data_IF_580181118921
#
_entry.id   IF_580181118921
#
_cell.length_a   1.000
_cell.length_b   1.000
_cell.length_c   1.000
_cell.angle_alpha   90.00
_cell.angle_beta   90.00
_cell.angle_gamma   90.00
#
_symmetry.space_group_name_H-M   'P 1'
#
loop_
_entity.id
_entity.type
_entity.pdbx_description
1 polymer ?
#
# COMPACT_ATOMS: atom_id res chain seq x y z
N UNK A 1 19.56 19.41 40.72
CA UNK A 1 19.79 17.92 40.30
C UNK A 1 20.80 17.54 41.06
N UNK A 2 20.55 15.60 40.56
CA UNK A 2 21.39 14.61 41.68
C UNK A 2 22.39 14.31 40.83
N UNK A 3 23.59 14.37 41.32
CA UNK A 3 25.07 13.97 40.79
C UNK A 3 25.09 12.77 39.93
N UNK A 4 24.16 11.72 40.48
CA UNK A 4 23.80 10.40 39.82
C UNK A 4 23.42 10.51 38.31
N UNK A 5 22.20 11.76 38.35
CA UNK A 5 21.81 11.79 37.05
C UNK A 5 22.59 13.04 36.23
N UNK A 6 23.31 13.43 36.64
CA UNK A 6 24.11 14.48 35.87
C UNK A 6 25.26 13.83 35.49
N UNK A 7 26.13 12.79 36.06
CA UNK A 7 27.70 11.53 35.87
C UNK A 7 26.63 10.82 34.40
N UNK A 8 25.39 10.07 34.53
CA UNK A 8 24.82 9.81 33.74
C UNK A 8 24.29 10.45 32.49
N UNK A 9 24.57 11.63 32.34
CA UNK A 9 24.30 12.27 31.04
C UNK A 9 25.54 13.14 30.42
N UNK A 10 26.77 13.30 31.12
CA UNK A 10 27.68 13.91 30.76
C UNK A 10 28.22 13.83 28.86
N UNK A 11 28.16 12.67 28.90
CA UNK A 11 28.49 12.18 27.52
C UNK A 11 27.82 12.89 26.52
N UNK A 12 26.37 12.90 26.83
CA UNK A 12 25.52 13.49 26.00
C UNK A 12 25.15 15.08 25.55
N UNK A 13 25.49 15.39 27.08
CA UNK A 13 25.88 16.33 27.34
C UNK A 13 27.05 17.27 26.40
N UNK A 14 27.92 16.61 26.52
CA UNK A 14 29.12 17.22 26.15
C UNK A 14 29.15 17.15 24.46
N UNK A 15 28.42 15.85 24.06
CA UNK A 15 27.88 15.63 22.49
C UNK A 15 26.90 17.57 22.11
N UNK A 16 25.98 17.44 23.11
CA UNK A 16 24.97 18.30 22.56
C UNK A 16 23.39 17.53 22.44
N UNK A 17 23.33 16.65 22.62
CA UNK A 17 22.23 15.41 22.76
C UNK A 17 21.06 15.71 23.48
N UNK A 18 20.94 16.61 24.18
CA UNK A 18 20.21 16.78 25.43
C UNK A 18 19.45 17.96 24.74
N UNK A 19 18.13 17.72 26.00
CA UNK A 19 17.43 19.08 25.38
C UNK A 19 17.52 20.33 26.08
N UNK A 20 17.54 21.46 25.46
CA UNK A 20 18.00 22.92 26.07
C UNK A 20 17.72 22.83 27.41
N UNK A 21 16.35 22.76 27.94
CA UNK A 21 15.88 22.63 29.71
C UNK A 21 16.66 21.66 30.51
N UNK A 22 17.51 20.50 29.55
CA UNK A 22 18.10 19.91 30.51
C UNK A 22 20.04 20.40 30.46
N UNK A 23 20.38 20.74 29.18
CA UNK A 23 21.55 21.04 29.12
C UNK A 23 21.60 22.51 30.01
N UNK A 24 20.64 23.32 30.19
CA UNK A 24 20.63 24.49 31.22
C UNK A 24 21.07 23.59 32.87
N UNK A 25 20.12 22.97 32.97
CA UNK A 25 20.16 22.53 34.28
C UNK A 25 21.44 21.63 34.73
N UNK A 26 21.87 21.02 34.02
CA UNK A 26 23.32 20.35 34.11
C UNK A 26 24.33 21.37 34.39
N UNK A 27 24.24 22.60 33.16
CA UNK A 27 25.18 23.90 32.73
C UNK A 27 25.09 24.26 34.81
N UNK A 28 23.87 24.52 35.10
CA UNK A 28 24.11 25.32 36.43
C UNK A 28 24.50 24.18 37.29
N UNK A 29 24.18 22.83 37.54
CA UNK A 29 25.08 21.97 38.33
C UNK A 29 26.75 21.80 38.54
N UNK A 30 27.24 21.95 37.19
CA UNK A 30 28.52 21.98 37.08
C UNK A 30 28.96 23.46 37.41
N UNK A 31 28.78 24.52 37.96
CA UNK A 31 29.16 25.47 38.09
C UNK A 31 29.94 25.61 39.73
N UNK A 32 28.49 24.67 40.46
CA UNK A 32 28.86 24.20 41.90
C UNK A 32 28.99 23.00 42.89
N UNK A 33 29.50 21.82 41.50
CA UNK A 33 29.63 20.66 41.82
C UNK A 33 31.52 20.15 40.98
N UNK A 34 32.25 20.42 41.93
CA UNK A 34 33.56 19.96 41.55
C UNK A 34 33.66 18.37 41.35
N UNK A 35 32.83 17.44 41.46
CA UNK A 35 32.90 16.25 41.52
C UNK A 35 32.42 16.11 39.61
N UNK A 36 31.42 16.64 39.62
CA UNK A 36 30.72 16.45 38.23
C UNK A 36 31.61 17.36 37.04
N UNK A 37 31.86 18.47 37.36
CA UNK A 37 33.08 19.10 36.21
C UNK A 37 34.41 18.54 36.16
N UNK A 38 34.52 17.62 37.51
CA UNK A 38 36.07 17.00 37.12
C UNK A 38 35.80 15.85 36.14
N UNK A 39 34.34 15.18 36.04
CA UNK A 39 34.30 14.38 35.12
C UNK A 39 34.14 14.50 33.90
N UNK A 40 33.35 15.59 33.78
CA UNK A 40 33.28 16.40 32.55
C UNK A 40 34.92 16.45 31.60
N UNK A 41 35.36 17.02 32.73
CA UNK A 41 37.18 17.42 32.16
C UNK A 41 37.48 16.22 31.78
N UNK A 42 37.61 14.86 32.29
CA UNK A 42 37.83 13.89 31.96
C UNK A 42 37.29 13.37 30.04
N UNK A 43 36.12 13.37 30.08
CA UNK A 43 35.62 13.36 28.53
C UNK A 43 36.33 14.31 27.34
N UNK A 44 36.28 15.45 27.87
CA UNK A 44 37.23 16.75 27.61
C UNK A 44 38.47 16.39 26.88
N UNK A 45 39.19 15.84 27.90
CA UNK A 45 40.71 15.37 27.89
C UNK A 45 40.76 14.15 27.17
N UNK A 46 40.08 13.02 26.71
CA UNK A 46 39.80 11.91 25.98
C UNK A 46 39.51 12.52 24.43
N UNK A 47 38.90 13.60 24.64
CA UNK A 47 38.01 14.26 23.12
C UNK A 47 39.35 14.81 22.46
N UNK A 48 40.18 15.63 23.14
CA UNK A 48 41.25 16.20 22.99
C UNK A 48 42.70 15.27 22.43
N UNK A 49 42.67 14.28 23.02
CA UNK A 49 43.67 13.02 22.92
C UNK A 49 43.22 11.98 21.05
N UNK A 50 42.16 12.04 20.86
CA UNK A 50 41.80 11.84 20.16
C UNK A 50 41.87 12.74 18.51
N UNK A 51 41.53 14.32 19.10
CA UNK A 51 41.96 14.88 17.50
C UNK A 51 43.60 15.22 17.37
N UNK A 52 44.41 14.73 18.37
CA UNK A 52 46.20 14.48 17.99
C UNK A 52 45.97 13.87 17.26
N UNK A 53 45.43 12.58 16.71
CA UNK A 53 45.33 11.11 15.59
C UNK A 53 45.35 12.20 14.26
N UNK A 54 46.63 11.74 13.10
CA UNK A 54 46.78 12.18 11.81
C UNK A 54 44.98 12.08 11.04
N UNK A 55 44.55 12.75 10.53
CA UNK A 55 43.86 12.67 9.50
C UNK A 55 44.65 11.43 8.42
N UNK A 56 43.84 10.49 8.41
CA UNK A 56 43.74 9.50 7.60
C UNK A 56 43.17 9.97 5.94
N UNK A 57 43.89 10.49 5.12
CA UNK A 57 43.00 10.31 3.63
C UNK A 57 42.75 9.51 3.13
N UNK A 58 41.57 9.65 2.65
CA UNK A 58 40.81 8.27 2.12
C UNK A 58 41.49 7.64 0.41
N UNK A 59 41.61 6.60 0.75
CA UNK A 59 42.59 6.30 -1.06
C UNK A 59 41.69 6.52 -2.31
N UNK A 60 41.88 7.24 -3.17
CA UNK A 60 41.64 7.55 -4.37
C UNK A 60 40.23 6.37 -4.97
N UNK A 61 39.87 5.83 -4.63
CA UNK A 61 38.71 5.09 -4.86
C UNK A 61 38.17 4.54 -3.70
N UNK A 62 37.81 4.99 -2.85
CA UNK A 62 37.62 5.02 -1.43
C UNK A 62 36.12 5.09 -1.85
N UNK A 63 35.67 6.18 -1.91
CA UNK A 63 34.35 7.10 -1.87
C UNK A 63 33.44 6.36 -3.43
N UNK A 64 33.89 5.90 -4.26
CA UNK A 64 33.40 5.18 -5.22
C UNK A 64 32.90 3.46 -4.89
N UNK A 65 33.73 2.74 -4.03
CA UNK A 65 33.57 1.63 -3.58
C UNK A 65 32.30 1.68 -2.54
N UNK A 66 32.61 3.19 -1.92
CA UNK A 66 31.21 3.67 -0.44
C UNK A 66 29.78 3.52 -1.50
N UNK A 67 29.97 4.74 -2.19
CA UNK A 67 28.61 4.52 -2.92
C UNK A 67 28.27 3.28 -3.92
N UNK A 68 28.98 2.34 -4.18
CA UNK A 68 28.84 1.13 -5.34
C UNK A 68 28.26 0.54 -3.89
N UNK A 69 28.57 0.37 -3.00
CA UNK A 69 28.26 -0.64 -1.80
C UNK A 69 26.69 -0.25 -1.23
N UNK A 70 26.81 1.35 -1.42
CA UNK A 70 25.35 1.95 -0.54
C UNK A 70 24.41 1.58 -1.98
N UNK A 71 24.43 2.17 -2.99
CA UNK A 71 23.20 1.96 -4.28
C UNK A 71 23.33 -0.11 -3.86
N UNK A 72 23.64 -0.88 -3.96
CA UNK A 72 23.82 -2.28 -4.55
C UNK A 72 23.09 -2.76 -2.98
N UNK A 73 23.28 -2.15 -2.00
CA UNK A 73 22.28 -2.85 -0.76
C UNK A 73 20.94 -2.20 -1.22
N UNK A 74 20.86 -0.99 -1.58
CA UNK A 74 19.44 -0.14 -1.77
C UNK A 74 18.48 -0.59 -3.17
N UNK A 75 19.78 -1.14 -4.15
CA UNK A 75 18.51 -1.69 -5.03
C UNK A 75 18.26 -3.22 -5.16
N UNK A 76 19.01 -4.15 -4.03
CA UNK A 76 18.70 -5.86 -3.88
C UNK A 76 17.33 -5.54 -2.98
N UNK A 77 16.47 -4.50 -2.49
CA UNK A 77 15.85 -4.37 -1.44
C UNK A 77 14.31 -4.21 -2.32
N UNK A 78 14.87 -3.32 -3.27
CA UNK A 78 13.68 -2.64 -4.28
C UNK A 78 13.40 -3.66 -5.52
N UNK A 79 14.05 -4.67 -5.63
CA UNK A 79 13.87 -5.66 -6.45
C UNK A 79 13.23 -6.79 -5.75
N UNK A 80 13.76 -7.01 -4.69
CA UNK A 80 12.53 -8.10 -4.03
C UNK A 80 11.41 -8.00 -3.76
N UNK A 81 10.81 -6.62 -3.17
CA UNK A 81 9.64 -5.73 -3.29
C UNK A 81 8.91 -6.13 -4.42
N UNK A 82 9.86 -5.36 -5.32
CA UNK A 82 8.75 -5.60 -7.15
C UNK A 82 8.81 -6.79 -7.29
N UNK A 83 9.78 -7.74 -7.44
CA UNK A 83 9.17 -9.38 -7.71
C UNK A 83 8.09 -9.56 -6.84
N UNK A 84 8.12 -9.36 -5.52
CA UNK A 84 6.84 -9.91 -4.48
C UNK A 84 5.57 -9.38 -4.79
N UNK A 85 5.62 -8.17 -5.24
CA UNK A 85 4.30 -7.50 -6.15
C UNK A 85 3.99 -8.13 -7.53
N UNK A 86 4.92 -8.20 -8.26
CA UNK A 86 4.73 -9.02 -9.83
C UNK A 86 4.20 -10.20 -9.02
N UNK A 87 4.69 -11.26 -8.29
CA UNK A 87 4.19 -12.72 -8.46
C UNK A 87 2.97 -12.76 -7.43
N UNK A 88 2.46 -11.74 -6.95
CA UNK A 88 1.05 -11.01 -6.15
C UNK A 88 0.23 -11.18 -6.92
N UNK A 89 0.83 -10.18 -7.97
CA UNK A 89 -0.39 -9.91 -9.09
C UNK A 89 -0.49 -10.81 -9.74
N UNK A 90 0.33 -11.49 -11.01
CA UNK A 90 0.26 -13.05 -11.06
C UNK A 90 -0.83 -13.82 -10.18
N UNK A 91 -0.39 -14.34 -9.32
CA UNK A 91 -1.42 -15.39 -8.20
C UNK A 91 -2.92 -14.65 -8.54
N UNK A 92 -2.94 -13.49 -7.68
CA UNK A 92 -4.03 -12.89 -8.58
C UNK A 92 -5.04 -13.02 -9.40
N UNK A 93 -4.21 -12.53 -10.53
CA UNK A 93 -4.70 -12.40 -11.68
C UNK A 93 -5.20 -14.26 -12.02
N UNK A 94 -4.52 -15.01 -11.77
CA UNK A 94 -4.50 -17.00 -11.98
C UNK A 94 -6.25 -16.65 -11.26
N UNK A 95 -5.85 -16.64 -10.09
CA UNK A 95 -7.24 -16.67 -9.15
C UNK A 95 -8.41 -16.27 -10.06
N UNK A 96 -8.25 -14.97 -10.16
CA UNK A 96 -9.80 -14.30 -10.62
C UNK A 96 -9.92 -15.18 -12.19
N UNK A 97 -8.91 -15.03 -13.25
CA UNK A 97 -9.27 -15.90 -14.38
C UNK A 97 -9.79 -17.54 -13.65
N UNK A 98 -9.49 -18.19 -12.92
CA UNK A 98 -10.15 -19.40 -12.87
C UNK A 98 -11.52 -19.17 -12.18
N UNK A 99 -11.82 -18.15 -11.25
CA UNK A 99 -12.98 -17.93 -10.55
C UNK A 99 -13.91 -17.61 -12.17
N UNK A 100 -13.69 -16.56 -12.43
CA UNK A 100 -14.19 -16.35 -13.80
C UNK A 100 -14.69 -17.37 -14.68
N UNK A 101 -13.72 -17.94 -14.95
CA UNK A 101 -14.11 -19.33 -15.66
C UNK A 101 -14.87 -20.30 -15.84
N UNK A 102 -14.29 -20.79 -13.71
CA UNK A 102 -15.73 -21.26 -13.07
C UNK A 102 -17.14 -20.70 -13.30
N UNK A 103 -17.22 -19.43 -13.30
CA UNK A 103 -18.27 -18.51 -13.50
C UNK A 103 -18.77 -18.45 -14.63
N UNK A 104 -18.34 -18.90 -15.53
CA UNK A 104 -18.69 -19.09 -16.96
C UNK A 104 -20.23 -19.56 -17.10
N UNK A 105 -21.22 -19.09 -16.33
CA UNK A 105 -22.63 -19.76 -16.50
C UNK A 105 -23.28 -20.92 -17.47
N UNK A 106 -22.81 -21.54 -17.33
CA UNK A 106 -23.15 -22.91 -19.03
C UNK A 106 -24.57 -22.47 -18.97
N UNK A 107 -24.54 -23.08 -20.17
CA UNK A 107 -25.58 -22.59 -21.09
C UNK A 107 -26.76 -24.08 -20.81
N UNK A 108 -27.55 -24.03 -19.60
CA UNK A 108 -28.20 -25.18 -18.57
C UNK A 108 -29.21 -24.42 -17.71
N UNK A 109 -29.42 -22.85 -18.53
CA UNK A 109 -30.95 -22.35 -18.25
C UNK A 109 -31.71 -23.79 -18.11
N UNK A 110 -32.77 -24.53 -17.51
CA UNK A 110 -33.64 -25.45 -17.92
C UNK A 110 -34.98 -24.93 -18.75
N UNK A 111 -34.72 -25.15 -19.91
CA UNK A 111 -35.66 -24.96 -21.25
C UNK A 111 -36.95 -25.62 -20.69
N UNK A 112 -37.61 -25.61 -19.42
CA UNK A 112 -38.66 -26.61 -18.88
C UNK A 112 -39.36 -24.86 -18.43
N UNK A 113 -39.16 -23.94 -17.74
CA UNK A 113 -39.76 -22.75 -17.89
C UNK A 113 -40.71 -21.59 -18.75
N UNK A 114 -40.16 -21.90 -20.09
CA UNK A 114 -41.03 -21.30 -21.12
C UNK A 114 -41.86 -21.87 -22.24
N UNK A 115 -42.01 -23.29 -22.07
CA UNK A 115 -42.76 -24.30 -22.15
C UNK A 115 -44.44 -24.09 -21.42
N UNK A 116 -44.37 -23.63 -20.88
CA UNK A 116 -46.14 -23.70 -20.13
C UNK A 116 -46.26 -22.32 -20.80
N UNK A 117 -45.75 -21.28 -20.91
CA UNK A 117 -46.25 -19.56 -20.91
C UNK A 117 -46.82 -19.51 -22.36
N UNK A 118 -45.84 -20.52 -23.19
CA UNK A 118 -46.17 -20.65 -24.80
C UNK A 118 -48.02 -20.74 -24.98
N UNK A 119 -47.91 -21.68 -23.92
CA UNK A 119 -49.48 -23.00 -24.00
C UNK A 119 -50.10 -21.97 -23.35
N UNK A 120 -50.33 -21.00 -22.56
CA UNK A 120 -50.83 -19.89 -21.77
C UNK A 120 -51.24 -19.23 -23.09
N UNK A 121 -50.05 -18.35 -23.54
CA UNK A 121 -50.37 -17.37 -24.63
C UNK A 121 -51.27 -18.05 -26.13
N UNK A 122 -51.00 -19.11 -26.29
CA UNK A 122 -51.59 -19.78 -27.13
C UNK A 122 -53.05 -19.73 -27.05
N UNK A 123 -53.44 -19.95 -25.90
CA UNK A 123 -54.79 -20.15 -25.55
C UNK A 123 -55.50 -18.61 -25.38
N UNK A 124 -54.91 -17.75 -24.52
CA UNK A 124 -54.99 -15.67 -24.49
C UNK A 124 -55.40 -15.78 -26.65
N UNK A 125 -54.52 -15.96 -27.18
CA UNK A 125 -54.24 -15.04 -28.13
C UNK A 125 -56.00 -16.06 -29.46
N UNK A 126 -56.29 -17.26 -29.19
CA UNK A 126 -57.21 -17.69 -29.77
C UNK A 126 -58.66 -17.47 -29.16
N UNK A 127 -58.89 -17.39 -27.99
CA UNK A 127 -59.41 -16.70 -26.95
C UNK A 127 -60.10 -15.35 -26.84
N UNK A 128 -59.20 -14.61 -27.35
CA UNK A 128 -58.90 -13.33 -27.28
C UNK A 128 -59.16 -12.17 -29.00
N UNK A 129 -58.57 -13.39 -29.84
CA UNK A 129 -58.71 -12.94 -30.95
C UNK A 129 -60.28 -13.90 -31.74
N UNK A 130 -61.14 -14.35 -31.03
CA UNK A 130 -62.59 -14.65 -31.49
C UNK A 130 -63.53 -13.84 -31.19
N UNK A 131 -62.90 -12.67 -30.17
CA UNK A 131 -63.54 -11.42 -29.45
C UNK A 131 -63.03 -10.35 -29.77
N UNK A 132 -61.95 -9.94 -30.71
CA UNK A 132 -61.74 -9.08 -31.38
C UNK A 132 -62.06 -8.95 -32.88
N UNK A 133 -62.56 -9.84 -33.42
CA UNK A 133 -63.04 -10.18 -35.13
C UNK A 133 -64.52 -10.12 -35.33
N UNK A 134 -65.17 -9.87 -34.17
CA UNK A 134 -66.30 -9.54 -33.89
C UNK A 134 -67.09 -7.96 -34.27
N UNK A 135 -65.88 -7.19 -34.12
CA UNK A 135 -66.53 -5.61 -33.79
C UNK A 135 -65.65 -4.89 -34.48
N UNK A 136 -64.50 -4.99 -35.24
CA UNK A 136 -63.70 -4.13 -36.46
C UNK A 136 -62.47 -4.96 -37.52
N UNK A 137 -62.98 -4.91 -38.41
CA UNK A 137 -62.00 -5.62 -39.12
C UNK A 137 -60.18 -4.87 -39.66
N UNK A 138 -60.50 -3.79 -39.16
CA UNK A 138 -59.57 -2.35 -39.80
C UNK A 138 -58.22 -2.79 -38.85
N UNK A 139 -58.03 -3.27 -37.51
CA UNK A 139 -57.11 -3.56 -36.51
C UNK A 139 -55.79 -4.96 -36.63
N UNK A 140 -56.43 -6.15 -37.92
CA UNK A 140 -55.26 -6.86 -38.13
C UNK A 140 -54.32 -5.95 -38.60
N UNK A 141 -54.01 -5.00 -39.36
CA UNK A 141 -53.25 -4.83 -40.58
C UNK A 141 -51.93 -3.94 -39.49
N UNK A 142 -52.43 -3.22 -38.46
CA UNK A 142 -51.30 -2.70 -38.05
C UNK A 142 -50.59 -3.39 -37.00
N UNK A 143 -50.30 -4.47 -36.62
CA UNK A 143 -49.44 -5.05 -35.90
C UNK A 143 -47.95 -5.66 -36.43
N UNK A 144 -48.53 -6.22 -38.34
CA UNK A 144 -47.68 -6.49 -38.17
C UNK A 144 -46.81 -6.15 -39.25
N UNK A 145 -46.90 -4.69 -38.75
CA UNK A 145 -45.45 -3.73 -39.87
C UNK A 145 -44.50 -3.12 -39.15
N UNK A 146 -45.10 -3.22 -37.74
CA UNK A 146 -43.73 -2.37 -36.58
C UNK A 146 -42.76 -3.34 -35.68
N UNK A 147 -42.52 -4.36 -36.45
CA UNK A 147 -41.60 -5.07 -36.16
C UNK A 147 -40.06 -4.99 -36.82
N UNK A 148 -40.42 -4.40 -38.34
CA UNK A 148 -39.05 -4.65 -39.03
C UNK A 148 -38.64 -2.85 -39.30
N UNK A 149 -37.86 -2.32 -38.46
CA UNK A 149 -36.95 -1.40 -39.03
C UNK A 149 -36.60 -0.56 -38.24
N UNK A 150 -35.24 -0.94 -37.32
CA UNK A 150 -34.37 -0.87 -36.33
C UNK A 150 -33.63 -1.46 -35.74
N UNK A 151 -32.59 -2.29 -36.07
CA UNK A 151 -31.04 -1.80 -36.51
C UNK A 151 -30.47 -0.27 -34.83
#
# INVERSE_FOLDING_TARGET
MRCNEVKRSLSAYFDGELSEDKMLKIKEHLKYCNSCASELRKIERIHGLMESFPVLEAGPYFEAQVIEKIERESTRKRHHLGLKLAIGFALGGILLFLVTFKYQPGQNEPAQSYASLDTYLQEYIETSGRHIAGNDPGLITAISSTGETAR
#
